data_IF_015016768762
#
_entry.id   IF_015016768762
#
_cell.length_a   1.000
_cell.length_b   1.000
_cell.length_c   1.000
_cell.angle_alpha   90.00
_cell.angle_beta   90.00
_cell.angle_gamma   90.00
#
_symmetry.space_group_name_H-M   'P 1'
#
loop_
_entity.id
_entity.type
_entity.pdbx_description
1 polymer ?
#
# COMPACT_ATOMS: atom_id res chain seq x y z
N UNK A 1 -23.53 -19.13 -3.31
CA UNK A 1 -22.27 -19.36 -2.26
C UNK A 1 -22.03 -17.82 -2.04
N UNK A 2 -21.03 -16.99 -3.13
CA UNK A 2 -20.27 -15.83 -3.01
C UNK A 2 -21.23 -14.66 -2.31
N UNK A 3 -22.66 -14.66 -2.94
CA UNK A 3 -23.61 -13.50 -3.05
C UNK A 3 -23.75 -13.78 -1.25
N UNK A 4 -24.17 -14.78 -0.28
CA UNK A 4 -24.44 -14.92 0.93
C UNK A 4 -22.53 -14.30 1.93
N UNK A 5 -21.84 -14.95 1.18
CA UNK A 5 -20.31 -14.65 1.80
C UNK A 5 -20.03 -12.67 1.59
N UNK A 6 -20.29 -12.44 0.51
CA UNK A 6 -20.43 -10.68 0.26
C UNK A 6 -20.74 -10.21 1.26
N UNK A 7 -22.38 -10.52 1.51
CA UNK A 7 -23.38 -9.94 1.98
C UNK A 7 -23.41 -10.10 3.51
N UNK A 8 -22.68 -11.37 4.12
CA UNK A 8 -22.17 -11.18 5.24
C UNK A 8 -21.05 -10.61 5.93
N UNK A 9 -19.84 -10.65 4.79
CA UNK A 9 -18.87 -9.93 5.41
C UNK A 9 -19.08 -8.22 5.45
N UNK A 10 -19.59 -7.70 4.36
CA UNK A 10 -20.22 -6.43 3.97
C UNK A 10 -20.83 -5.64 5.49
N UNK A 11 -21.91 -6.70 6.04
CA UNK A 11 -22.29 -5.98 7.49
C UNK A 11 -21.41 -6.03 8.83
N UNK A 12 -20.51 -7.35 8.44
CA UNK A 12 -19.54 -7.39 9.38
C UNK A 12 -18.73 -5.98 9.57
N UNK A 13 -18.49 -5.82 8.14
CA UNK A 13 -17.10 -4.62 7.87
C UNK A 13 -17.97 -3.05 8.40
N UNK A 14 -19.18 -3.06 7.65
CA UNK A 14 -20.17 -1.96 8.50
C UNK A 14 -20.23 -2.07 10.26
N UNK A 15 -20.25 -3.08 10.37
CA UNK A 15 -20.17 -2.92 11.93
C UNK A 15 -18.90 -2.09 12.69
N UNK A 16 -17.88 -3.38 12.30
CA UNK A 16 -16.12 -2.64 12.19
C UNK A 16 -15.96 -1.16 11.76
N UNK A 17 -16.87 -0.47 11.15
CA UNK A 17 -16.40 0.20 10.54
C UNK A 17 -17.25 1.46 11.69
N UNK A 18 -18.23 1.00 12.28
CA UNK A 18 -18.87 1.64 13.10
C UNK A 18 -18.45 2.19 14.37
N UNK A 19 -17.39 1.04 14.77
CA UNK A 19 -16.29 0.61 16.26
C UNK A 19 -15.39 1.51 15.59
N UNK A 20 -14.62 1.34 14.91
CA UNK A 20 -13.47 1.85 14.71
C UNK A 20 -13.32 2.34 12.80
N UNK A 21 -13.47 3.72 13.28
CA UNK A 21 -13.72 4.27 11.66
C UNK A 21 -12.27 4.42 11.39
N UNK A 22 -12.37 3.99 9.61
CA UNK A 22 -10.95 3.99 9.09
C UNK A 22 -11.25 4.60 7.13
N UNK A 23 -10.23 5.37 6.58
CA UNK A 23 -10.61 5.11 5.67
C UNK A 23 -10.42 3.88 4.54
N UNK A 24 -9.65 3.09 5.06
CA UNK A 24 -9.34 2.41 4.04
C UNK A 24 -10.28 1.32 4.22
N UNK A 25 -11.16 1.05 5.69
CA UNK A 25 -12.36 0.22 5.78
C UNK A 25 -13.72 0.90 5.11
N UNK A 26 -13.69 1.73 4.96
CA UNK A 26 -14.72 2.02 4.16
C UNK A 26 -14.91 1.70 3.23
N UNK A 27 -13.76 1.82 2.23
CA UNK A 27 -13.67 1.51 0.80
C UNK A 27 -13.61 -0.43 0.80
N UNK A 28 -12.84 -0.84 1.45
CA UNK A 28 -13.21 -2.41 1.66
C UNK A 28 -14.70 -2.69 1.75
N UNK A 29 -15.50 -2.14 2.80
CA UNK A 29 -16.88 -2.04 2.66
C UNK A 29 -17.65 -1.94 1.61
N UNK A 30 -17.52 -1.00 0.88
CA UNK A 30 -17.97 -1.08 -0.45
C UNK A 30 -17.80 -1.70 -1.81
N UNK A 31 -16.23 -1.91 -1.69
CA UNK A 31 -15.75 -2.74 -2.45
C UNK A 31 -16.75 -4.53 -2.13
N UNK A 32 -16.53 -5.19 -0.77
CA UNK A 32 -17.99 -5.74 -0.32
C UNK A 32 -19.08 -5.48 -0.83
N UNK A 33 -19.45 -4.48 -0.69
CA UNK A 33 -21.07 -4.64 -1.28
C UNK A 33 -21.38 -4.46 -3.02
N UNK A 34 -20.23 -4.10 -3.36
CA UNK A 34 -20.31 -3.66 -4.90
C UNK A 34 -20.00 -5.48 -5.42
N UNK A 35 -19.44 -6.45 -4.63
CA UNK A 35 -19.07 -8.15 -5.09
C UNK A 35 -20.73 -8.63 -4.40
N UNK A 36 -21.29 -8.15 -3.51
CA UNK A 36 -22.29 -8.56 -2.94
C UNK A 36 -23.44 -8.15 -4.28
N UNK A 37 -23.69 -6.99 -4.52
CA UNK A 37 -24.39 -6.92 -5.51
C UNK A 37 -24.25 -7.36 -7.24
N UNK A 38 -23.29 -7.92 -7.29
CA UNK A 38 -22.12 -8.66 -8.51
C UNK A 38 -22.71 -10.03 -8.60
N UNK A 39 -22.77 -10.14 -7.35
CA UNK A 39 -23.36 -11.65 -7.26
C UNK A 39 -24.80 -11.99 -7.06
N UNK A 40 -25.56 -10.78 -6.68
CA UNK A 40 -26.66 -11.15 -6.73
C UNK A 40 -27.07 -11.04 -8.41
N UNK A 41 -26.62 -10.60 -9.00
CA UNK A 41 -26.96 -10.33 -10.80
C UNK A 41 -26.63 -11.83 -11.34
N UNK A 42 -25.52 -13.12 -10.58
CA UNK A 42 -25.09 -13.90 -10.80
C UNK A 42 -26.13 -14.92 -10.26
N UNK A 43 -26.47 -14.70 -9.40
CA UNK A 43 -27.66 -15.61 -8.79
C UNK A 43 -28.66 -15.69 -9.26
N UNK A 44 -29.58 -14.79 -9.85
CA UNK A 44 -30.73 -13.73 -10.63
C UNK A 44 -30.51 -14.62 -11.97
N UNK A 45 -29.61 -14.73 -12.25
CA UNK A 45 -29.17 -15.00 -13.62
C UNK A 45 -29.23 -16.88 -13.64
N UNK A 46 -28.99 -17.42 -12.59
CA UNK A 46 -28.62 -19.30 -12.89
C UNK A 46 -30.01 -19.42 -12.64
N UNK A 47 -30.44 -18.91 -11.60
CA UNK A 47 -31.93 -19.14 -10.86
C UNK A 47 -32.70 -18.94 -11.86
N UNK A 48 -32.83 -18.42 -13.21
CA UNK A 48 -33.80 -17.97 -14.35
C UNK A 48 -34.65 -17.19 -13.51
N UNK A 49 -34.67 -16.01 -12.78
CA UNK A 49 -35.91 -15.11 -12.36
C UNK A 49 -35.98 -14.55 -13.25
N UNK A 50 -36.50 -14.47 -14.22
CA UNK A 50 -36.78 -13.20 -15.50
C UNK A 50 -36.96 -11.95 -15.19
N UNK A 51 -37.76 -11.81 -14.09
CA UNK A 51 -38.60 -10.35 -13.86
C UNK A 51 -37.55 -9.72 -13.42
N UNK A 52 -36.44 -10.42 -12.76
CA UNK A 52 -35.60 -9.56 -12.03
C UNK A 52 -34.23 -9.40 -13.05
N UNK A 53 -33.99 -9.80 -13.71
CA UNK A 53 -32.92 -9.34 -14.57
C UNK A 53 -32.75 -8.50 -15.60
N UNK A 54 -33.78 -7.24 -15.30
CA UNK A 54 -33.41 -5.95 -16.10
C UNK A 54 -32.91 -4.90 -14.73
N UNK A 55 -32.77 -5.50 -13.67
CA UNK A 55 -32.57 -4.50 -12.11
C UNK A 55 -30.99 -5.26 -12.36
N UNK A 56 -30.89 -6.44 -11.93
CA UNK A 56 -30.26 -7.17 -11.43
C UNK A 56 -28.66 -7.31 -12.41
N UNK A 57 -29.36 -7.14 -13.80
CA UNK A 57 -28.56 -7.16 -14.65
C UNK A 57 -27.55 -5.98 -15.27
N UNK A 58 -28.28 -4.64 -15.09
CA UNK A 58 -28.34 -3.67 -15.09
C UNK A 58 -27.06 -3.35 -13.32
N UNK A 59 -27.44 -3.81 -12.40
CA UNK A 59 -26.37 -3.98 -11.13
C UNK A 59 -24.86 -4.49 -11.34
N UNK A 60 -25.24 -5.59 -12.19
CA UNK A 60 -23.80 -5.96 -12.62
C UNK A 60 -23.24 -5.74 -13.46
N UNK A 61 -23.65 -5.16 -14.32
CA UNK A 61 -22.86 -4.36 -15.11
C UNK A 61 -21.89 -2.70 -14.86
N UNK A 62 -22.74 -2.54 -13.56
CA UNK A 62 -22.20 -1.84 -13.12
C UNK A 62 -20.95 -1.71 -12.06
N UNK A 63 -21.54 -2.86 -11.42
CA UNK A 63 -20.49 -3.63 -10.45
C UNK A 63 -18.98 -4.44 -10.75
N UNK A 64 -19.25 -5.24 -11.98
CA UNK A 64 -18.26 -5.66 -12.56
C UNK A 64 -16.70 -4.91 -12.55
N UNK A 65 -17.25 -3.94 -13.26
CA UNK A 65 -15.70 -3.28 -13.45
C UNK A 65 -15.63 -1.97 -12.14
N UNK A 66 -16.59 -1.86 -11.56
CA UNK A 66 -16.31 -1.00 -10.16
C UNK A 66 -15.05 -1.88 -9.33
N UNK A 67 -15.70 -2.95 -9.27
CA UNK A 67 -15.15 -4.00 -8.06
C UNK A 67 -13.20 -3.70 -8.20
N UNK A 68 -12.66 -3.90 -9.37
CA UNK A 68 -10.80 -3.47 -9.69
C UNK A 68 -10.78 -1.78 -9.15
N UNK A 69 -10.95 -1.07 -9.44
CA UNK A 69 -10.73 0.36 -9.06
C UNK A 69 -11.14 0.58 -7.71
N UNK A 70 -12.39 0.01 -6.85
CA UNK A 70 -12.15 -0.03 -4.93
C UNK A 70 -11.04 -1.11 -4.74
N UNK A 71 -10.68 -2.07 -5.10
CA UNK A 71 -9.58 -2.34 -4.70
C UNK A 71 -8.13 -1.63 -4.38
N UNK A 72 -7.93 -1.18 -6.47
CA UNK A 72 -7.04 -0.19 -6.17
C UNK A 72 -6.70 1.14 -5.03
N UNK A 73 -8.43 1.62 -4.88
CA UNK A 73 -8.67 2.81 -3.79
C UNK A 73 -8.55 2.58 -2.49
N UNK A 74 -8.52 1.23 -2.08
CA UNK A 74 -8.69 0.53 -0.82
C UNK A 74 -6.78 0.46 -0.84
N UNK A 75 -6.11 -0.18 -1.62
CA UNK A 75 -4.90 -0.09 -1.49
C UNK A 75 -4.13 0.84 -1.09
N UNK A 76 -4.43 2.15 -2.44
CA UNK A 76 -4.14 3.44 -2.28
C UNK A 76 -4.73 4.12 -0.94
N UNK A 77 -5.30 4.11 -0.29
CA UNK A 77 -5.92 4.18 1.20
C UNK A 77 -5.03 3.43 2.37
N UNK A 78 -4.65 2.68 2.01
CA UNK A 78 -3.81 1.62 2.97
C UNK A 78 -1.91 2.30 2.84
N UNK A 79 -1.83 2.72 1.91
CA UNK A 79 -0.25 3.17 1.24
C UNK A 79 0.06 5.17 1.31
N UNK A 80 -1.51 5.63 1.41
CA UNK A 80 -1.36 6.75 1.44
C UNK A 80 -1.80 7.56 2.19
N UNK A 81 -1.84 8.82 3.06
CA UNK A 81 -2.25 9.79 4.21
C UNK A 81 -3.46 10.63 2.98
N UNK A 82 -3.08 10.85 2.25
CA UNK A 82 -4.30 11.59 1.31
C UNK A 82 -4.35 10.80 -0.08
N UNK A 83 -5.64 10.52 -0.59
CA UNK A 83 -6.39 10.03 -2.10
C UNK A 83 -6.80 11.42 -2.64
N UNK A 84 -6.26 11.47 -3.49
CA UNK A 84 -6.78 12.89 -4.75
C UNK A 84 -8.50 12.29 -4.90
N UNK A 85 -9.28 12.87 -4.72
CA UNK A 85 -10.50 13.18 -4.89
C UNK A 85 -10.97 12.65 -6.43
N UNK A 86 -10.00 13.60 -7.25
CA UNK A 86 -9.97 13.63 -9.12
C UNK A 86 -9.80 12.34 -9.40
N UNK A 87 -9.13 11.31 -8.84
CA UNK A 87 -8.12 10.03 -9.47
C UNK A 87 -9.52 8.73 -8.68
N UNK A 88 -10.50 9.04 -7.88
CA UNK A 88 -11.47 8.13 -7.46
C UNK A 88 -12.32 8.31 -8.39
N UNK A 89 -12.65 9.75 -8.79
CA UNK A 89 -13.89 9.89 -10.11
C UNK A 89 -12.63 9.30 -11.49
N UNK A 90 -12.22 9.51 -11.97
CA UNK A 90 -11.65 8.82 -12.65
C UNK A 90 -11.76 7.77 -13.25
N UNK A 91 -11.37 7.01 -12.03
CA UNK A 91 -11.53 5.41 -11.97
C UNK A 91 -12.88 4.68 -11.66
N UNK A 92 -13.67 5.63 -11.12
CA UNK A 92 -15.21 5.14 -10.66
C UNK A 92 -16.04 5.35 -11.74
N UNK A 93 -16.15 6.65 -12.23
CA UNK A 93 -17.05 7.46 -13.36
C UNK A 93 -17.52 6.18 -14.29
N UNK A 94 -16.28 5.89 -15.27
CA UNK A 94 -16.42 4.87 -16.53
C UNK A 94 -17.45 3.60 -15.98
N UNK A 95 -17.06 2.84 -14.86
CA UNK A 95 -18.34 1.84 -14.41
C UNK A 95 -19.67 2.56 -13.83
N UNK A 96 -19.87 3.49 -13.58
CA UNK A 96 -21.40 4.06 -13.34
C UNK A 96 -21.89 4.65 -14.74
N UNK A 97 -21.11 4.93 -15.41
CA UNK A 97 -21.79 5.88 -16.51
C UNK A 97 -22.01 4.30 -17.25
N UNK A 98 -21.60 3.48 -17.38
CA UNK A 98 -21.81 1.96 -18.47
C UNK A 98 -23.30 1.67 -17.83
N UNK A 99 -22.44 1.09 -16.29
CA UNK A 99 -24.06 0.17 -15.90
C UNK A 99 -25.34 1.67 -15.98
N UNK A 100 -25.58 2.78 -15.71
CA UNK A 100 -26.33 4.02 -15.80
C UNK A 100 -27.20 3.36 -17.16
N UNK A 101 -25.86 3.29 -18.36
CA UNK A 101 -26.59 3.52 -19.64
C UNK A 101 -27.21 1.93 -20.14
N UNK A 102 -26.87 0.82 -19.62
CA UNK A 102 -27.16 -0.10 -19.63
C UNK A 102 -28.67 -0.30 -18.41
N UNK A 103 -28.92 0.49 -17.71
CA UNK A 103 -30.10 0.58 -17.05
C UNK A 103 -31.18 1.61 -17.41
N UNK A 104 -30.73 2.25 -17.88
CA UNK A 104 -31.76 3.66 -19.38
C UNK A 104 -32.13 2.89 -20.55
N UNK A 105 -31.39 2.34 -20.77
CA UNK A 105 -32.02 1.27 -22.30
C UNK A 105 -32.81 0.73 -21.74
N UNK A 106 -32.90 -0.24 -20.66
CA UNK A 106 -34.01 -1.57 -20.16
C UNK A 106 -34.96 -0.24 -19.68
N UNK A 107 -35.02 0.76 -19.16
CA UNK A 107 -35.99 1.34 -18.97
C UNK A 107 -36.75 2.14 -20.56
N UNK A 108 -35.86 2.11 -21.57
CA UNK A 108 -36.64 2.65 -22.83
C UNK A 108 -36.88 1.35 -23.74
N UNK A 109 -36.76 0.20 -23.33
CA UNK A 109 -37.22 -1.34 -24.13
C UNK A 109 -38.63 -1.57 -23.54
N UNK A 110 -39.68 -1.88 -24.30
CA UNK A 110 -40.93 -2.50 -24.32
C UNK A 110 -40.71 -3.92 -23.49
N UNK A 111 -41.90 -4.29 -22.56
CA UNK A 111 -41.55 -5.71 -22.11
C UNK A 111 -41.13 -7.03 -22.93
N UNK A 112 -41.35 -6.67 -24.13
CA UNK A 112 -41.84 -7.55 -25.58
C UNK A 112 -40.08 -7.63 -25.82
N UNK A 113 -39.26 -6.54 -26.22
CA UNK A 113 -37.83 -6.46 -26.40
C UNK A 113 -37.42 -6.88 -25.13
N UNK A 114 -37.63 -6.84 -23.76
CA UNK A 114 -37.13 -7.17 -22.71
C UNK A 114 -36.84 -8.91 -22.78
N UNK A 115 -37.75 -9.07 -22.64
CA UNK A 115 -37.72 -10.62 -23.24
C UNK A 115 -37.04 -11.37 -24.18
N UNK A 116 -37.07 -10.84 -25.16
CA UNK A 116 -36.81 -11.45 -26.32
C UNK A 116 -34.74 -11.27 -26.27
N UNK A 117 -34.07 -9.55 -25.81
CA UNK A 117 -32.99 -9.93 -25.51
C UNK A 117 -32.56 -10.88 -24.04
N UNK A 118 -33.45 -10.75 -23.41
CA UNK A 118 -32.74 -11.86 -21.81
C UNK A 118 -32.87 -13.52 -22.42
N UNK A 119 -33.41 -13.89 -23.47
CA UNK A 119 -33.57 -15.07 -24.21
C UNK A 119 -33.27 -14.94 -25.26
N UNK A 120 -32.82 -14.22 -26.24
CA UNK A 120 -32.06 -14.17 -27.49
C UNK A 120 -30.74 -13.67 -27.48
N UNK A 121 -30.46 -12.75 -26.20
CA UNK A 121 -28.63 -12.25 -25.95
C UNK A 121 -27.96 -12.65 -24.36
N UNK A 122 -28.59 -12.69 -23.51
CA UNK A 122 -28.19 -13.23 -22.01
C UNK A 122 -28.41 -14.64 -22.32
N UNK A 123 -28.83 -15.55 -22.61
CA UNK A 123 -29.05 -16.94 -22.60
C UNK A 123 -28.43 -17.84 -24.17
N UNK A 124 -29.12 -17.55 -24.72
CA UNK A 124 -28.62 -17.95 -26.71
C UNK A 124 -26.99 -17.10 -27.06
N UNK A 125 -26.76 -16.10 -26.73
CA UNK A 125 -25.73 -15.24 -27.17
C UNK A 125 -26.49 -14.71 -28.69
N UNK A 126 -27.25 -14.90 -28.73
CA UNK A 126 -27.45 -13.91 -30.52
C UNK A 126 -27.85 -13.18 -30.70
N UNK A 127 -26.67 -12.00 -31.14
CA UNK A 127 -26.60 -10.43 -31.36
C UNK A 127 -27.21 -9.90 -32.37
N UNK A 128 -27.78 -10.66 -33.10
CA UNK A 128 -29.10 -10.74 -34.13
C UNK A 128 -29.94 -9.45 -33.98
N UNK A 129 -30.15 -8.40 -33.70
CA UNK A 129 -31.52 -7.59 -33.27
C UNK A 129 -31.32 -6.21 -33.75
N UNK A 130 -32.37 -5.32 -33.41
CA UNK A 130 -32.10 -4.00 -34.29
C UNK A 130 -32.48 -3.20 -32.98
N UNK A 131 -32.31 -1.98 -33.00
CA UNK A 131 -33.06 -0.66 -32.54
C UNK A 131 -31.72 -0.78 -30.86
N UNK A 132 -32.95 -0.65 -30.29
CA UNK A 132 -32.57 -0.80 -28.54
C UNK A 132 -32.20 -2.27 -27.77
N UNK A 133 -32.46 -2.94 -28.85
CA UNK A 133 -31.65 -4.51 -28.61
C UNK A 133 -30.45 -4.61 -28.93
N UNK A 134 -29.87 -3.98 -30.04
CA UNK A 134 -28.58 -3.68 -30.47
C UNK A 134 -27.77 -2.92 -29.56
N UNK A 135 -28.54 -1.88 -29.09
CA UNK A 135 -27.64 -0.56 -28.68
C UNK A 135 -27.46 -1.18 -26.83
N UNK A 136 -28.01 -2.61 -27.04
CA UNK A 136 -27.79 -2.91 -25.05
C UNK A 136 -26.99 -3.92 -25.29
N UNK A 137 -27.13 -4.65 -26.34
CA UNK A 137 -25.64 -5.89 -26.69
C UNK A 137 -24.61 -5.00 -26.65
N UNK A 138 -24.04 -3.94 -27.80
CA UNK A 138 -23.45 -3.15 -27.73
C UNK A 138 -22.72 -2.87 -26.20
N UNK A 139 -23.58 -2.11 -25.85
CA UNK A 139 -23.02 -1.59 -23.75
C UNK A 139 -22.67 -2.59 -23.40
N UNK A 140 -23.49 -3.84 -23.45
CA UNK A 140 -22.35 -5.30 -22.50
C UNK A 140 -21.07 -5.45 -23.14
N UNK A 141 -20.59 -5.25 -24.24
CA UNK A 141 -19.67 -5.40 -25.18
C UNK A 141 -18.57 -4.24 -24.18
N UNK A 142 -18.87 -3.22 -24.44
CA UNK A 142 -18.36 -2.01 -23.56
C UNK A 142 -18.00 -2.58 -22.49
N UNK A 143 -19.12 -2.64 -21.75
CA UNK A 143 -18.56 -2.83 -20.13
C UNK A 143 -17.66 -4.61 -20.22
N UNK A 144 -17.59 -4.93 -21.12
CA UNK A 144 -16.30 -6.53 -21.18
C UNK A 144 -14.99 -5.91 -21.71
N UNK A 145 -15.19 -4.82 -22.58
CA UNK A 145 -13.82 -4.02 -22.69
C UNK A 145 -12.85 -3.45 -21.48
N UNK A 146 -14.31 -2.56 -21.14
CA UNK A 146 -13.85 -1.44 -20.01
C UNK A 146 -13.20 -2.44 -19.15
N UNK A 147 -13.95 -3.59 -18.51
CA UNK A 147 -13.53 -4.12 -17.30
C UNK A 147 -12.04 -4.96 -17.76
N UNK A 148 -11.73 -5.66 -19.30
CA UNK A 148 -10.43 -6.14 -19.66
C UNK A 148 -9.39 -4.99 -19.58
N UNK A 149 -9.33 -3.93 -20.04
CA UNK A 149 -8.41 -2.85 -19.92
C UNK A 149 -8.28 -2.17 -18.22
N UNK A 150 -9.11 -2.67 -17.77
CA UNK A 150 -8.80 -2.38 -16.52
C UNK A 150 -7.48 -3.06 -15.08
N UNK A 151 -7.41 -4.41 -15.89
CA UNK A 151 -6.52 -5.30 -15.01
C UNK A 151 -5.34 -5.35 -15.02
N UNK A 152 -4.94 -4.94 -15.91
CA UNK A 152 -3.27 -4.26 -16.10
C UNK A 152 -2.44 -3.42 -15.80
N UNK A 153 -3.48 -2.38 -15.97
CA UNK A 153 -3.36 -0.47 -15.15
C UNK A 153 -2.93 -1.50 -13.98
N UNK A 154 -4.44 -1.82 -13.20
CA UNK A 154 -4.46 -1.20 -11.78
C UNK A 154 -3.38 -2.40 -11.18
N UNK A 155 -3.01 -3.38 -12.01
CA UNK A 155 -2.05 -4.62 -11.46
C UNK A 155 -0.80 -3.77 -10.94
N UNK A 156 -0.36 -3.36 -12.25
CA UNK A 156 1.10 -2.70 -12.23
C UNK A 156 1.12 -0.88 -11.16
N UNK A 157 -0.15 -0.03 -11.19
CA UNK A 157 -0.51 0.59 -10.24
C UNK A 157 -0.41 0.22 -8.92
N UNK A 158 -1.09 -0.77 -8.21
CA UNK A 158 -0.90 -1.41 -7.44
C UNK A 158 0.26 -2.10 -6.95
N UNK A 159 1.05 -2.70 -8.04
CA UNK A 159 2.30 -3.01 -7.10
C UNK A 159 3.07 -1.77 -6.81
N UNK A 160 2.98 -1.23 -7.99
CA UNK A 160 3.78 0.40 -7.71
C UNK A 160 3.59 1.00 -6.44
N UNK A 161 2.42 1.05 -5.52
CA UNK A 161 2.10 1.81 -4.64
C UNK A 161 2.47 0.72 -3.69
N UNK A 162 2.48 -0.50 -3.17
CA UNK A 162 2.29 -1.47 -2.23
C UNK A 162 4.28 -1.14 -2.44
N UNK A 163 5.16 -1.32 -3.49
CA UNK A 163 6.70 -1.71 -3.52
C UNK A 163 7.18 -0.26 -3.01
N UNK A 164 6.33 1.06 -3.21
CA UNK A 164 6.80 2.18 -2.91
C UNK A 164 6.22 2.82 -1.04
N UNK A 165 5.31 2.00 -0.79
CA UNK A 165 5.14 2.09 0.38
C UNK A 165 6.18 0.97 1.35
N UNK A 166 6.61 -0.11 0.93
CA UNK A 166 7.54 -0.83 1.67
C UNK A 166 8.99 -0.46 1.53
N UNK A 167 9.05 0.61 0.54
CA UNK A 167 10.41 1.28 0.85
C UNK A 167 10.17 2.59 1.53
N UNK A 168 9.07 3.24 1.96
CA UNK A 168 8.94 3.87 3.29
C UNK A 168 8.74 3.52 4.36
N UNK A 169 8.52 2.10 4.76
CA UNK A 169 8.68 1.33 6.02
C UNK A 169 10.26 1.24 5.97
N UNK A 170 10.98 0.82 5.13
CA UNK A 170 12.04 0.39 5.41
C UNK A 170 12.98 1.80 5.68
N UNK A 171 12.57 3.22 5.53
CA UNK A 171 12.97 3.99 5.67
C UNK A 171 13.30 4.80 6.59
N UNK A 172 11.99 4.36 7.58
CA UNK A 172 11.71 4.99 8.81
C UNK A 172 11.27 3.92 10.18
N UNK A 173 11.49 2.85 9.82
CA UNK A 173 11.37 1.26 10.45
C UNK A 173 12.37 0.51 10.70
N UNK A 174 13.29 -0.14 11.91
CA UNK A 174 13.69 -0.70 11.95
C UNK A 174 13.71 -2.51 12.04
N UNK A 175 12.04 -2.58 11.76
CA UNK A 175 11.74 -3.96 12.15
C UNK A 175 10.46 -3.66 10.83
N UNK A 176 10.35 -3.70 10.02
CA UNK A 176 9.30 -3.33 8.79
C UNK A 176 8.46 -4.37 8.27
N UNK A 177 8.81 -5.06 8.84
CA UNK A 177 8.11 -7.16 8.63
C UNK A 177 6.46 -7.06 8.57
N UNK A 178 6.64 -6.72 10.13
CA UNK A 178 4.97 -6.54 10.77
C UNK A 178 3.91 -5.58 9.94
N UNK A 179 4.36 -4.52 8.93
CA UNK A 179 3.74 -3.48 8.46
C UNK A 179 3.57 -3.66 7.49
N UNK A 180 4.61 -5.20 6.66
CA UNK A 180 4.16 -5.22 5.02
C UNK A 180 3.09 -5.36 4.71
N UNK A 181 2.47 -4.86 3.64
CA UNK A 181 1.46 -5.24 2.56
C UNK A 181 1.47 -6.32 1.97
N UNK A 182 2.29 -7.49 2.11
CA UNK A 182 2.75 -8.87 1.63
C UNK A 182 1.56 -9.45 1.46
N UNK A 183 0.59 -9.61 2.06
CA UNK A 183 -0.72 -10.19 1.84
C UNK A 183 -1.87 -9.41 1.20
N UNK A 184 -1.63 -8.37 0.82
CA UNK A 184 -2.31 -7.25 0.23
C UNK A 184 -1.66 -7.78 -1.18
N UNK A 185 -0.61 -7.85 -1.40
CA UNK A 185 0.13 -7.76 -3.08
C UNK A 185 -0.18 -9.18 -3.44
N UNK A 186 -0.41 -10.06 -2.76
CA UNK A 186 -0.54 -11.96 -3.15
C UNK A 186 -1.95 -11.73 -3.13
N UNK A 187 -2.63 -10.73 -2.25
CA UNK A 187 -4.47 -11.08 -2.73
C UNK A 187 -4.45 -9.74 -3.79
N UNK A 188 -3.78 -8.99 -4.55
CA UNK A 188 -3.72 -8.34 -5.75
C UNK A 188 -3.40 -8.99 -6.86
N UNK A 189 -2.66 -10.12 -6.79
CA UNK A 189 -2.30 -11.12 -7.90
C UNK A 189 -3.24 -12.11 -8.10
N UNK A 190 -3.87 -12.93 -6.70
CA UNK A 190 -4.97 -14.02 -6.96
C UNK A 190 -6.39 -13.25 -7.65
N UNK A 191 -6.60 -12.11 -7.50
CA UNK A 191 -7.50 -11.36 -7.43
C UNK A 191 -7.47 -11.29 -9.19
N UNK A 192 -6.25 -10.31 -9.51
CA UNK A 192 -6.26 -10.43 -10.80
C UNK A 192 -6.20 -11.64 -11.84
N UNK A 193 -5.52 -12.59 -11.35
CA UNK A 193 -5.87 -13.90 -12.03
C UNK A 193 -7.15 -14.75 -12.16
N UNK A 194 -7.56 -14.49 -11.30
CA UNK A 194 -9.34 -15.05 -10.74
C UNK A 194 -10.46 -14.16 -12.32
N UNK A 195 -9.84 -12.93 -11.75
CA UNK A 195 -10.41 -11.93 -13.02
C UNK A 195 -10.06 -12.13 -14.32
N UNK A 196 -9.04 -12.61 -14.75
CA UNK A 196 -8.39 -12.98 -15.90
C UNK A 196 -9.81 -14.13 -16.58
N UNK A 197 -9.62 -15.07 -15.67
CA UNK A 197 -10.13 -16.39 -15.49
C UNK A 197 -11.94 -16.00 -16.00
N UNK A 198 -12.25 -15.16 -15.15
CA UNK A 198 -13.75 -14.81 -15.46
C UNK A 198 -14.26 -13.68 -16.61
N UNK A 199 -13.09 -13.00 -16.62
CA UNK A 199 -13.10 -12.09 -18.21
C UNK A 199 -13.05 -13.06 -19.66
N UNK A 200 -12.62 -14.33 -19.54
CA UNK A 200 -11.99 -15.50 -20.39
C UNK A 200 -13.92 -16.49 -20.71
N UNK A 201 -14.13 -16.79 -19.41
CA UNK A 201 -15.20 -16.98 -18.94
C UNK A 201 -16.46 -16.49 -19.28
N UNK A 202 -16.41 -15.07 -19.56
CA UNK A 202 -17.50 -14.33 -19.99
C UNK A 202 -17.27 -13.99 -21.67
N UNK A 203 -15.94 -14.20 -22.48
CA UNK A 203 -16.04 -13.82 -23.72
C UNK A 203 -16.57 -15.49 -24.13
N UNK A 204 -16.32 -16.86 -23.26
CA UNK A 204 -16.39 -17.78 -23.92
C UNK A 204 -18.59 -18.30 -23.85
N UNK A 205 -19.32 -16.95 -23.04
CA UNK A 205 -20.35 -16.73 -23.32
C UNK A 205 -21.16 -17.37 -21.64
N UNK A 206 -21.72 -17.53 -20.94
CA UNK A 206 -22.38 -18.01 -19.82
C UNK A 206 -23.76 -18.44 -20.10
N UNK A 207 -23.98 -18.96 -21.47
CA UNK A 207 -24.97 -19.83 -22.01
C UNK A 207 -24.82 -21.30 -21.83
N UNK A 208 -23.12 -21.37 -22.24
CA UNK A 208 -22.46 -22.94 -21.52
C UNK A 208 -22.64 -23.57 -20.50
N UNK A 209 -22.86 -22.43 -19.19
CA UNK A 209 -23.07 -22.98 -18.13
C UNK A 209 -24.22 -22.65 -17.49
N UNK A 210 -24.94 -21.95 -18.52
CA UNK A 210 -27.03 -22.40 -17.42
C UNK A 210 -27.35 -23.56 -17.37
N UNK A 211 -27.05 -24.40 -18.42
CA UNK A 211 -27.88 -25.49 -18.19
C UNK A 211 -27.00 -26.60 -17.05
N UNK A 212 -25.64 -26.60 -16.80
CA UNK A 212 -24.90 -27.50 -15.63
C UNK A 212 -24.04 -26.45 -14.81
N UNK A 213 -24.70 -26.32 -13.94
CA UNK A 213 -24.29 -25.19 -12.66
C UNK A 213 -23.27 -25.75 -11.64
N UNK A 214 -23.45 -27.37 -12.56
CA UNK A 214 -22.73 -27.77 -11.63
C UNK A 214 -20.91 -27.28 -11.47
N UNK A 215 -20.85 -27.26 -12.50
CA UNK A 215 -19.54 -26.40 -13.20
C UNK A 215 -19.15 -25.17 -12.64
N UNK A 216 -19.58 -24.58 -12.32
CA UNK A 216 -19.67 -23.24 -11.41
C UNK A 216 -19.34 -23.80 -9.87
N UNK A 217 -19.48 -24.91 -8.84
CA UNK A 217 -19.51 -25.10 -7.81
C UNK A 217 -18.26 -24.61 -7.16
N UNK A 218 -17.11 -25.36 -8.36
CA UNK A 218 -15.79 -24.94 -7.89
C UNK A 218 -15.07 -23.44 -8.09
N UNK A 219 -15.26 -22.52 -9.09
CA UNK A 219 -15.03 -21.19 -9.29
C UNK A 219 -15.69 -20.68 -8.02
N UNK A 220 -17.36 -20.65 -7.51
CA UNK A 220 -17.93 -20.24 -6.63
C UNK A 220 -17.50 -20.39 -5.11
N UNK A 221 -16.95 -21.36 -5.01
CA UNK A 221 -16.42 -21.53 -3.61
C UNK A 221 -14.73 -21.08 -3.44
N UNK A 222 -14.05 -21.06 -4.41
CA UNK A 222 -12.61 -20.52 -4.82
C UNK A 222 -12.88 -18.49 -4.44
N UNK A 223 -13.90 -18.37 -5.38
CA UNK A 223 -14.58 -16.73 -5.69
C UNK A 223 -14.84 -16.39 -3.55
N UNK A 224 -15.53 -17.24 -3.13
CA UNK A 224 -15.80 -17.28 -2.09
C UNK A 224 -14.49 -17.05 -1.19
N UNK A 225 -13.81 -18.15 -0.65
CA UNK A 225 -12.74 -17.74 -0.24
C UNK A 225 -11.91 -16.76 -0.67
N UNK A 226 -11.47 -16.55 -1.51
CA UNK A 226 -10.50 -15.36 -1.89
C UNK A 226 -11.22 -14.01 -1.04
N UNK A 227 -12.89 -13.83 -1.65
CA UNK A 227 -13.53 -12.99 -0.93
C UNK A 227 -13.16 -12.65 0.67
N UNK A 228 -13.90 -14.05 1.30
CA UNK A 228 -13.60 -13.52 2.31
C UNK A 228 -12.21 -13.38 3.00
N UNK A 229 -10.92 -13.96 2.37
CA UNK A 229 -9.72 -13.75 2.68
C UNK A 229 -9.31 -11.99 2.53
N UNK A 230 -9.72 -11.59 1.44
CA UNK A 230 -9.45 -10.31 1.30
C UNK A 230 -10.28 -9.53 2.63
N UNK A 231 -11.57 -9.90 2.93
CA UNK A 231 -12.13 -9.30 4.01
C UNK A 231 -11.80 -9.47 5.01
N UNK A 232 -10.79 -10.72 5.83
CA UNK A 232 -10.55 -11.02 6.60
C UNK A 232 -8.73 -10.37 6.81
N UNK A 233 -8.06 -10.13 6.04
CA UNK A 233 -6.80 -9.97 6.13
C UNK A 233 -6.87 -8.15 5.63
N UNK A 234 -7.96 -7.60 5.67
CA UNK A 234 -8.25 -6.48 5.39
C UNK A 234 -9.09 -5.66 6.42
N UNK A 235 -9.77 -6.50 7.62
CA UNK A 235 -9.88 -5.84 8.85
C UNK A 235 -8.45 -6.17 9.97
N UNK A 236 -7.42 -6.70 9.71
CA UNK A 236 -6.39 -6.86 9.98
C UNK A 236 -5.09 -5.94 9.91
N UNK A 237 -5.33 -5.61 8.65
CA UNK A 237 -4.42 -4.39 8.05
C UNK A 237 -4.37 -2.85 8.70
N UNK A 238 -4.16 -2.41 8.89
CA UNK A 238 -3.72 -0.91 9.65
C UNK A 238 -2.91 -0.53 8.61
N UNK A 239 -3.66 0.47 7.66
CA UNK A 239 -3.14 1.87 6.86
C UNK A 239 -2.30 2.93 7.93
N UNK A 240 -1.34 3.38 6.58
CA UNK A 240 -0.71 4.62 6.94
C UNK A 240 -1.06 5.59 7.74
N UNK A 241 -2.22 6.04 7.85
CA UNK A 241 -3.14 6.85 8.71
C UNK A 241 -3.65 6.59 9.86
N UNK A 242 -3.59 4.69 10.25
CA UNK A 242 -3.42 4.53 11.31
C UNK A 242 -2.00 4.57 12.26
N UNK A 243 -0.63 4.19 11.48
CA UNK A 243 0.39 4.21 11.89
C UNK A 243 0.66 5.12 12.37
N UNK A 244 0.40 6.28 11.59
CA UNK A 244 0.97 7.88 11.84
C UNK A 244 -0.01 8.47 13.53
N UNK A 245 -1.44 8.11 13.23
CA UNK A 245 -2.04 8.34 14.81
C UNK A 245 -2.08 8.07 15.90
N UNK A 246 -1.34 6.36 16.07
CA UNK A 246 -0.85 6.04 16.73
C UNK A 246 0.63 6.13 17.35
N UNK A 247 1.19 6.89 16.23
CA UNK A 247 2.42 7.46 16.82
C UNK A 247 2.62 8.78 17.22
N UNK A 248 1.07 9.77 16.74
CA UNK A 248 1.33 11.10 17.19
C UNK A 248 0.60 10.72 18.48
N UNK A 249 0.17 9.78 19.12
CA UNK A 249 -0.91 9.32 20.60
C UNK A 249 0.27 8.82 21.43
N UNK A 250 1.34 8.17 20.84
CA UNK A 250 2.76 7.50 21.84
C UNK A 250 3.55 8.48 21.83
N UNK A 251 3.12 9.70 21.18
CA UNK A 251 4.50 10.72 21.27
C UNK A 251 3.52 11.73 22.19
N UNK A 252 3.14 11.94 23.36
CA UNK A 252 2.60 12.76 24.48
C UNK A 252 3.81 13.52 24.84
N UNK A 253 3.81 14.33 25.16
CA UNK A 253 4.66 15.63 25.70
C UNK A 253 5.39 14.97 27.03
N UNK A 254 6.37 14.40 27.05
CA UNK A 254 7.41 14.35 27.86
C UNK A 254 6.98 15.49 28.98
N UNK A 255 7.31 15.25 30.44
CA UNK A 255 6.82 16.66 31.49
C UNK A 255 7.85 17.33 30.85
N UNK A 256 7.78 18.67 30.94
CA UNK A 256 8.73 19.67 30.66
C UNK A 256 9.27 19.75 31.65
N UNK A 257 10.04 19.21 32.03
CA UNK A 257 11.75 19.48 32.81
C UNK A 257 13.07 19.60 32.38
N UNK A 258 12.95 19.95 31.04
CA UNK A 258 14.54 20.21 30.42
C UNK A 258 13.91 21.83 29.97
N UNK A 259 14.74 22.78 30.42
CA UNK A 259 14.72 23.99 30.23
C UNK A 259 16.08 24.31 29.10
N UNK A 260 15.60 24.59 27.55
CA UNK A 260 16.39 25.00 27.08
C UNK A 260 17.66 26.64 27.28
N UNK A 261 18.94 25.89 27.07
CA UNK A 261 19.83 27.02 26.82
C UNK A 261 19.42 27.72 25.98
N UNK A 262 19.17 28.72 26.13
CA UNK A 262 19.25 30.18 24.63
C UNK A 262 20.42 30.47 24.10
N UNK A 263 20.15 29.52 22.72
CA UNK A 263 21.45 29.78 22.12
C UNK A 263 20.76 31.00 20.75
N UNK A 264 21.68 31.97 20.61
CA UNK A 264 21.15 32.98 19.72
C UNK A 264 21.10 32.80 18.58
N UNK A 265 19.46 33.34 18.12
CA UNK A 265 19.48 33.36 16.28
C UNK A 265 20.76 34.17 15.75
N UNK A 266 20.91 33.79 14.79
CA UNK A 266 21.52 34.96 13.66
C UNK A 266 20.33 35.24 13.25
N UNK A 267 19.88 36.68 12.87
CA UNK A 267 19.15 37.49 12.15
C UNK A 267 19.66 36.88 10.27
N UNK A 268 18.65 37.01 9.99
CA UNK A 268 18.79 36.71 8.54
C UNK A 268 17.94 37.76 7.35
N UNK A 269 18.58 38.91 6.93
CA UNK A 269 17.26 40.39 6.48
C UNK A 269 17.94 39.56 4.96
N UNK A 270 16.87 39.58 4.47
CA UNK A 270 16.48 39.26 3.33
C UNK A 270 15.80 40.90 2.80
N UNK A 271 16.98 41.20 1.62
CA UNK A 271 16.31 42.23 0.84
C UNK A 271 17.24 42.22 -0.12
N UNK A 272 16.05 42.30 -1.47
CA UNK A 272 16.22 42.28 -2.86
C UNK A 272 16.22 43.69 -3.45
N UNK A 273 17.07 43.98 -4.34
CA UNK A 273 17.11 44.74 -5.21
C UNK A 273 18.67 44.79 -6.10
N UNK A 274 18.34 44.86 -7.66
CA UNK A 274 18.66 44.96 -9.24
C UNK A 274 19.71 45.48 -9.14
N UNK A 275 21.14 45.05 -10.33
CA UNK A 275 22.03 45.58 -10.71
C UNK A 275 22.29 46.47 -11.10
N UNK A 276 23.00 47.26 -11.84
CA UNK A 276 24.36 46.76 -12.75
C UNK A 276 25.67 47.04 -12.92
N UNK A 277 26.72 46.17 -13.42
CA UNK A 277 28.06 46.65 -14.13
C UNK A 277 28.55 47.85 -13.29
N UNK A 278 29.98 47.08 -13.68
CA UNK A 278 31.61 48.38 -13.87
C UNK A 278 32.56 48.11 -12.79
N UNK A 279 33.95 47.42 -13.60
CA UNK A 279 35.11 48.16 -13.12
C UNK A 279 35.92 47.45 -12.00
N UNK A 280 36.83 46.34 -12.53
CA UNK A 280 38.14 46.28 -12.08
C UNK A 280 38.81 48.03 -12.27
N UNK A 281 40.41 48.14 -11.33
CA UNK A 281 40.98 47.22 -10.87
C UNK A 281 42.48 47.48 -9.90
N UNK A 282 43.04 46.69 -10.00
CA UNK A 282 44.53 47.21 -9.38
C UNK A 282 44.89 47.00 -7.46
N UNK A 283 45.65 46.34 -7.62
CA UNK A 283 46.71 46.14 -6.37
C UNK A 283 47.19 46.86 -5.42
N UNK A 284 47.67 46.68 -3.71
CA UNK A 284 49.04 46.84 -3.20
C UNK A 284 49.34 46.18 -2.31
N UNK A 285 50.54 45.52 -2.69
CA UNK A 285 51.42 44.65 -1.65
C UNK A 285 51.62 45.43 -0.73
N UNK A 286 51.74 45.23 1.18
CA UNK A 286 52.57 45.53 1.92
C UNK A 286 52.45 44.94 3.17
N UNK A 287 53.90 44.01 3.42
CA UNK A 287 54.29 43.22 4.25
C UNK A 287 54.70 43.73 5.92
N UNK A 288 54.12 42.91 6.51
CA UNK A 288 54.67 43.32 7.87
C UNK A 288 54.67 42.09 8.87
N UNK A 289 55.61 40.89 9.21
CA UNK A 289 55.92 40.67 10.21
C UNK A 289 55.34 40.02 11.76
N UNK A 290 55.24 38.71 11.36
CA UNK A 290 55.19 37.73 12.55
C UNK A 290 55.75 38.31 14.47
N UNK A 291 55.39 38.04 15.30
CA UNK A 291 55.99 36.95 16.01
C UNK A 291 55.40 35.70 16.77
N UNK A 292 55.93 34.59 16.62
CA UNK A 292 55.80 33.41 17.31
C UNK A 292 54.49 33.75 18.97
N UNK A 293 53.59 32.86 18.57
CA UNK A 293 52.85 31.64 19.61
C UNK A 293 52.56 30.51 19.67
N UNK A 294 53.08 30.00 20.37
CA UNK A 294 52.83 28.46 20.69
C UNK A 294 51.95 27.65 20.18
N UNK A 295 51.84 26.42 20.30
CA UNK A 295 51.60 25.53 19.85
C UNK A 295 49.95 25.48 20.39
N UNK A 296 48.61 26.04 19.75
CA UNK A 296 47.38 25.94 19.79
C UNK A 296 46.72 24.36 19.43
N UNK A 297 46.34 24.02 20.33
CA UNK A 297 45.91 22.67 20.09
C UNK A 297 44.63 22.72 18.55
N UNK A 298 45.34 21.44 17.65
CA UNK A 298 44.55 21.61 16.57
C UNK A 298 42.93 21.65 17.05
N UNK A 299 41.81 22.31 16.18
CA UNK A 299 40.58 22.53 16.20
C UNK A 299 39.98 21.18 15.48
N UNK A 300 39.67 20.04 16.30
CA UNK A 300 39.24 18.88 16.28
C UNK A 300 37.92 19.13 15.33
N UNK A 301 37.92 18.69 13.92
CA UNK A 301 37.13 18.88 12.71
C UNK A 301 35.98 18.08 12.92
N UNK A 302 34.38 19.01 13.36
CA UNK A 302 33.71 18.81 13.41
C UNK A 302 32.90 17.31 12.76
N UNK A 303 32.93 16.83 13.86
CA UNK A 303 32.01 15.20 13.57
C UNK A 303 30.63 15.56 12.91
N UNK A 304 31.21 15.14 11.28
CA UNK A 304 30.22 14.74 10.28
C UNK A 304 28.63 13.84 10.63
N UNK A 305 27.99 14.40 10.14
CA UNK A 305 26.50 13.39 10.50
C UNK A 305 26.35 12.24 10.16
N UNK A 306 27.36 11.45 9.41
CA UNK A 306 27.64 9.89 9.87
C UNK A 306 28.21 10.06 11.04
N UNK A 307 29.50 10.45 11.37
CA UNK A 307 30.13 10.10 12.13
C UNK A 307 29.27 10.10 13.44
N UNK A 308 28.27 10.60 13.66
CA UNK A 308 27.41 11.35 14.52
C UNK A 308 26.54 10.30 14.71
N UNK A 309 25.41 9.59 14.00
CA UNK A 309 25.29 8.57 13.60
C UNK A 309 25.41 7.31 14.24
N UNK A 310 26.74 6.67 13.88
CA UNK A 310 27.44 5.75 13.69
C UNK A 310 28.02 6.04 15.69
N UNK A 311 28.14 6.98 16.00
CA UNK A 311 28.64 7.02 16.80
C UNK A 311 27.33 6.83 17.91
N UNK A 312 26.50 7.78 18.06
CA UNK A 312 25.41 7.06 19.18
C UNK A 312 24.32 6.10 18.60
N UNK A 313 24.27 5.54 17.66
CA UNK A 313 23.80 4.43 17.46
C UNK A 313 24.90 2.77 17.93
N UNK A 314 26.13 3.12 18.37
CA UNK A 314 27.09 1.82 18.43
C UNK A 314 27.26 2.90 20.41
N UNK A 315 27.25 3.48 20.78
CA UNK A 315 27.60 4.13 21.89
C UNK A 315 26.07 3.48 22.93
N UNK A 316 24.61 3.79 22.63
CA UNK A 316 23.81 3.68 22.98
C UNK A 316 22.75 2.29 23.27
N UNK A 317 23.69 1.89 22.12
CA UNK A 317 23.38 0.15 21.64
C UNK A 317 22.27 0.33 20.81
N UNK A 318 21.46 1.54 20.58
CA UNK A 318 20.02 1.75 19.65
C UNK A 318 19.61 0.58 18.88
N UNK A 319 20.48 -0.25 18.35
CA UNK A 319 20.15 -0.95 17.85
C UNK A 319 19.42 -2.34 17.78
N UNK A 320 19.94 -2.72 19.40
CA UNK A 320 18.88 -3.72 20.08
C UNK A 320 17.29 -3.13 20.77
N UNK A 321 17.22 -2.17 20.40
CA UNK A 321 15.15 -1.69 20.25
C UNK A 321 14.72 -2.42 19.45
N UNK A 322 14.19 -3.15 19.04
CA UNK A 322 13.81 -3.84 18.03
C UNK A 322 12.43 -3.05 17.68
N UNK A 323 11.70 -1.91 18.38
CA UNK A 323 10.88 -1.22 17.76
C UNK A 323 11.54 0.54 17.62
N UNK A 324 12.90 0.55 17.32
CA UNK A 324 13.61 1.39 17.17
C UNK A 324 13.15 2.36 15.43
N UNK A 325 12.84 3.20 15.70
CA UNK A 325 12.28 4.22 14.46
C UNK A 325 13.55 5.33 13.84
N UNK A 326 13.32 5.99 12.75
CA UNK A 326 14.27 7.11 12.28
C UNK A 326 14.27 8.19 13.72
N UNK A 327 12.57 8.66 13.53
CA UNK A 327 12.36 9.69 14.26
C UNK A 327 12.72 9.74 15.25
N UNK A 328 13.30 8.64 16.01
CA UNK A 328 13.86 8.84 17.41
C UNK A 328 15.52 8.73 17.49
N UNK A 329 16.17 8.37 16.17
CA UNK A 329 17.65 8.86 16.15
C UNK A 329 17.32 10.39 15.95
N UNK A 330 16.54 10.96 15.10
CA UNK A 330 16.66 12.47 14.40
C UNK A 330 16.68 13.28 16.13
N UNK A 331 15.56 12.79 16.89
CA UNK A 331 15.48 12.87 18.62
C UNK A 331 16.80 13.71 19.18
N UNK A 332 17.43 12.63 19.06
CA UNK A 332 18.89 12.13 19.98
C UNK A 332 19.80 12.99 19.76
N UNK A 333 19.91 12.89 17.90
CA UNK A 333 21.06 14.10 17.64
C UNK A 333 20.65 15.54 16.90
N UNK A 334 19.24 15.92 17.45
CA UNK A 334 18.64 17.05 18.06
C UNK A 334 19.15 17.71 16.48
N UNK A 335 18.72 17.20 15.24
CA UNK A 335 18.42 17.35 14.18
C UNK A 335 17.20 17.31 13.01
N UNK A 336 16.92 17.62 11.62
CA UNK A 336 16.16 17.57 10.76
C UNK A 336 15.87 16.39 10.63
N UNK A 337 14.96 15.37 10.16
CA UNK A 337 14.63 14.29 9.43
C UNK A 337 15.15 13.78 7.90
N UNK A 338 15.36 14.94 7.48
CA UNK A 338 15.79 15.20 6.11
C UNK A 338 17.71 14.88 5.70
N UNK A 339 17.92 15.72 7.02
CA UNK A 339 19.51 15.01 6.96
C UNK A 339 19.73 13.68 7.31
N UNK A 340 19.33 13.50 8.47
CA UNK A 340 18.96 12.01 8.60
C UNK A 340 19.26 10.79 7.48
N UNK A 341 17.87 11.51 6.68
CA UNK A 341 17.70 11.01 5.49
C UNK A 341 18.43 10.97 4.28
N UNK A 342 19.37 12.19 3.92
CA UNK A 342 20.14 12.01 3.35
C UNK A 342 21.28 11.64 3.59
N UNK A 343 21.96 11.58 5.14
CA UNK A 343 22.75 10.94 5.45
C UNK A 343 23.37 9.25 5.45
N UNK A 344 21.79 9.15 5.83
CA UNK A 344 22.07 7.63 5.29
C UNK A 344 21.44 6.90 3.98
N UNK A 345 20.77 7.25 3.45
CA UNK A 345 20.77 7.11 2.06
C UNK A 345 21.57 7.44 0.71
N UNK A 346 22.39 8.96 0.70
CA UNK A 346 23.33 9.23 0.03
C UNK A 346 24.65 9.11 0.47
N UNK A 347 24.79 9.24 1.82
CA UNK A 347 26.24 9.59 2.25
C UNK A 347 26.85 7.71 2.49
N UNK A 348 25.68 7.03 3.13
CA UNK A 348 26.04 5.81 3.12
C UNK A 348 25.37 4.37 2.68
N UNK A 349 24.86 4.79 1.88
CA UNK A 349 23.70 4.10 0.41
C UNK A 349 23.54 3.06 1.15
N UNK A 350 22.63 3.60 2.27
CA UNK A 350 21.99 1.92 2.92
C UNK A 350 20.57 2.64 3.19
N UNK A 351 19.06 1.99 3.43
CA UNK A 351 18.31 2.33 4.18
C UNK A 351 18.38 2.15 5.67
N UNK A 352 17.53 3.23 6.80
CA UNK A 352 17.16 3.00 7.87
C UNK A 352 17.68 1.55 8.46
N UNK A 353 16.28 0.73 7.87
CA UNK A 353 16.20 -0.72 8.42
C UNK A 353 17.50 -1.94 7.82
N UNK A 354 18.00 -1.25 7.00
CA UNK A 354 19.09 -1.84 6.40
C UNK A 354 20.80 -1.95 7.47
N UNK A 355 20.94 -0.30 7.57
CA UNK A 355 21.90 -0.13 8.43
C UNK A 355 21.60 -0.89 9.82
N UNK A 356 20.43 -0.60 10.34
CA UNK A 356 20.88 -0.98 11.67
C UNK A 356 20.05 -2.35 12.02
N UNK A 357 19.69 -3.21 10.74
CA UNK A 357 20.13 -4.76 10.74
C UNK A 357 21.16 -5.46 10.39
N UNK A 358 21.97 -4.49 9.63
CA UNK A 358 23.15 -4.66 9.62
C UNK A 358 24.03 -5.25 11.40
N UNK A 359 23.82 -4.20 12.18
CA UNK A 359 24.60 -3.49 13.23
C UNK A 359 23.79 -4.74 14.34
N UNK A 360 22.79 -5.42 14.21
CA UNK A 360 22.38 -6.74 14.72
C UNK A 360 22.78 -7.94 14.55
N UNK A 361 23.37 -7.84 12.78
CA UNK A 361 23.61 -9.14 12.79
C UNK A 361 25.31 -9.10 13.33
N UNK A 362 25.77 -7.63 12.87
CA UNK A 362 27.30 -8.21 13.65
C UNK A 362 27.57 -8.57 14.69
N UNK A 363 26.14 -8.34 15.83
CA UNK A 363 26.08 -8.49 17.18
C UNK A 363 25.54 -9.42 17.70
N UNK A 364 24.92 -9.85 16.64
CA UNK A 364 24.70 -11.74 16.76
C UNK A 364 25.74 -12.71 16.74
N UNK A 365 26.27 -12.44 15.58
CA UNK A 365 27.44 -13.00 15.43
C UNK A 365 28.77 -13.11 16.64
N UNK A 366 28.69 -12.25 17.10
CA UNK A 366 29.47 -11.87 18.36
C UNK A 366 28.70 -12.59 19.47
N UNK A 367 27.71 -12.74 19.43
CA UNK A 367 27.00 -12.96 20.58
C UNK A 367 27.25 -14.63 20.76
N UNK A 368 26.41 -15.24 19.27
CA UNK A 368 26.52 -16.75 18.82
C UNK A 368 28.46 -17.14 19.05
N UNK A 369 29.37 -16.34 18.73
CA UNK A 369 30.58 -16.78 19.10
C UNK A 369 31.41 -16.93 20.41
N UNK A 370 30.84 -15.86 21.38
CA UNK A 370 30.58 -15.74 22.57
C UNK A 370 29.78 -16.71 23.59
N UNK A 371 28.82 -16.82 23.20
CA UNK A 371 28.30 -17.78 24.05
C UNK A 371 27.60 -18.80 22.96
N UNK A 372 27.95 -19.96 22.76
CA UNK A 372 27.95 -20.86 22.02
C UNK A 372 26.80 -21.52 22.43
N UNK A 373 26.43 -22.07 24.04
CA UNK A 373 25.48 -22.49 23.99
C UNK A 373 24.29 -21.72 24.23
N UNK A 374 23.87 -20.68 23.59
CA UNK A 374 22.81 -20.10 23.37
C UNK A 374 21.92 -20.30 22.36
N UNK A 375 20.10 -20.69 22.34
CA UNK A 375 19.62 -21.24 21.86
C UNK A 375 19.95 -19.67 20.69
N UNK A 376 19.32 -20.42 19.09
CA UNK A 376 19.51 -18.70 18.41
C UNK A 376 18.63 -18.04 18.62
N UNK A 377 17.39 -18.84 19.23
CA UNK A 377 16.16 -17.82 18.87
C UNK A 377 16.18 -16.62 20.26
N UNK A 378 16.98 -16.89 21.09
CA UNK A 378 17.77 -16.23 22.47
C UNK A 378 18.48 -15.19 21.79
N UNK A 379 19.44 -15.60 21.02
CA UNK A 379 20.31 -14.72 19.87
C UNK A 379 19.28 -13.70 19.47
N UNK A 380 18.19 -13.90 18.70
CA UNK A 380 17.49 -12.85 17.94
C UNK A 380 16.94 -11.79 18.49
N UNK A 381 16.29 -12.25 20.02
CA UNK A 381 15.84 -11.46 20.79
C UNK A 381 16.90 -10.79 21.38
N UNK A 382 18.13 -10.98 21.98
CA UNK A 382 19.16 -10.51 22.04
C UNK A 382 19.77 -9.53 21.74
N UNK A 383 19.80 -10.26 20.32
CA UNK A 383 20.86 -8.76 19.17
C UNK A 383 19.13 -7.85 18.58
N UNK A 384 18.25 -7.63 19.28
CA UNK A 384 17.32 -6.44 18.80
C UNK A 384 16.01 -7.07 17.61
N UNK A 385 16.30 -8.24 17.10
CA UNK A 385 14.88 -8.55 16.62
C UNK A 385 13.54 -8.93 16.42
N UNK A 386 12.93 -8.11 16.06
CA UNK A 386 11.04 -8.48 16.51
C UNK A 386 10.76 -9.57 16.48
N UNK A 387 11.82 -10.43 15.29
CA UNK A 387 10.99 -12.07 14.75
C UNK A 387 12.28 -12.83 15.04
N UNK A 388 12.35 -14.17 14.83
CA UNK A 388 13.35 -15.43 14.49
C UNK A 388 13.46 -15.25 13.06
N UNK A 389 12.45 -15.23 12.05
CA UNK A 389 12.36 -15.16 10.88
C UNK A 389 13.16 -13.95 10.34
N UNK A 390 13.24 -13.04 11.14
CA UNK A 390 13.48 -11.64 10.41
C UNK A 390 14.66 -11.98 10.85
N UNK A 391 15.68 -12.15 12.24
CA UNK A 391 16.76 -12.98 12.33
C UNK A 391 17.64 -13.23 11.17
N UNK A 392 16.78 -15.06 10.87
CA UNK A 392 17.08 -15.64 9.99
C UNK A 392 17.82 -14.99 8.78
N UNK A 393 16.57 -14.43 8.29
CA UNK A 393 16.69 -13.53 6.31
C UNK A 393 17.73 -12.37 6.58
N UNK A 394 18.01 -11.85 7.43
CA UNK A 394 18.86 -10.71 7.42
C UNK A 394 20.24 -11.22 8.13
N UNK A 395 20.21 -11.99 8.84
CA UNK A 395 22.01 -12.93 8.79
C UNK A 395 21.87 -13.75 7.52
N UNK A 396 21.60 -14.05 7.22
CA UNK A 396 21.32 -14.98 5.61
C UNK A 396 22.22 -13.69 4.40
N UNK A 397 21.40 -12.89 4.36
CA UNK A 397 21.51 -11.47 3.56
C UNK A 397 22.68 -11.28 4.03
N UNK A 398 23.42 -10.83 5.24
CA UNK A 398 24.53 -10.32 5.19
C UNK A 398 25.70 -10.93 5.10
N UNK A 399 25.49 -12.35 5.86
CA UNK A 399 26.63 -13.41 5.85
C UNK A 399 27.10 -13.88 4.69
N UNK A 400 25.84 -14.08 4.16
CA UNK A 400 25.64 -15.47 2.65
C UNK A 400 25.29 -16.44 3.56
N UNK A 401 24.97 -16.91 4.43
CA UNK A 401 25.28 -18.51 5.31
C UNK A 401 24.19 -18.57 6.44
N UNK A 402 23.29 -19.65 6.43
CA UNK A 402 22.61 -19.81 7.89
C UNK A 402 23.43 -19.55 9.49
N UNK A 403 22.75 -18.87 10.20
CA UNK A 403 23.29 -19.04 11.42
C UNK A 403 23.90 -20.79 11.96
N UNK A 404 22.72 -21.13 11.73
CA UNK A 404 23.21 -22.63 11.95
C UNK A 404 24.16 -23.20 11.35
N UNK A 405 24.66 -23.04 9.97
CA UNK A 405 25.79 -23.86 9.20
C UNK A 405 27.24 -23.67 10.29
N UNK A 406 27.23 -22.89 11.03
CA UNK A 406 28.57 -22.00 11.94
C UNK A 406 28.52 -23.26 13.17
N UNK A 407 27.56 -23.80 13.61
CA UNK A 407 27.96 -24.76 14.33
C UNK A 407 28.18 -26.12 14.34
#
# INVERSE_FOLDING_TARGET
>A
MPFFVCGTLSLLLLLEQALRPSRALRVLTLLMFAATLLYLGHSVFFCHETALIPLTDTLYNTCNPLVFPLYYIYVEQLTSLRVSLWRVVLLVCPALLCGMAVGVVYLLMSPLEIARFIDGFLYHAVASGEGLYRLQAVLHLCVKVLFGLEIIPILILGFRRINGYDRLLEQNYSSPDSLRLTWVKLMLVIFTGTSVISLVSGLIGRQHFADDTSMLAIPSVLYSLLLFAIAFIGLKQKGLEELMAEEAKNQAPLPSAYKEPTAAEPTATEEAATGPIGAEPTATEEAATEPAASPAKSPATPMTLRERIEKVMVSEQLFLNPELKLVDLVKLLNTNRNYVYKAMNVDMKMSFSEYVNRLRVDYAEQLIASHPELPLQEVAIRSGFASTPSFYRNFKAFKGHSPKERT
#
